data_IF_026124265844
#
_entry.id   IF_026124265844
#
_cell.length_a   1.000
_cell.length_b   1.000
_cell.length_c   1.000
_cell.angle_alpha   90.00
_cell.angle_beta   90.00
_cell.angle_gamma   90.00
#
_symmetry.space_group_name_H-M   'P 1'
#
loop_
_entity.id
_entity.type
_entity.pdbx_description
1 polymer ?
#
# COMPACT_ATOMS: atom_id res chain seq x y z
N UNK A 1 -8.60 1.19 -23.11
CA UNK A 1 -9.10 0.24 -22.03
C UNK A 1 -7.82 -1.06 -22.35
N UNK A 2 -7.73 -1.39 -23.64
CA UNK A 2 -6.52 -2.53 -23.85
C UNK A 2 -5.17 -2.28 -23.05
N UNK A 3 -4.59 -1.07 -22.74
CA UNK A 3 -3.26 -0.52 -22.40
C UNK A 3 -3.83 -1.17 -20.86
N UNK A 4 -4.63 -0.43 -19.66
CA UNK A 4 -4.69 -0.33 -18.74
C UNK A 4 -4.87 -1.97 -18.12
N UNK A 5 -5.65 -2.92 -18.94
CA UNK A 5 -5.46 -4.01 -18.64
C UNK A 5 -4.52 -5.10 -19.01
N UNK A 6 -3.50 -4.53 -19.96
CA UNK A 6 -2.32 -4.81 -20.08
C UNK A 6 -1.57 -4.45 -18.42
N UNK A 7 -0.98 -3.51 -18.54
CA UNK A 7 -0.33 -3.12 -17.55
C UNK A 7 -0.87 -3.83 -16.09
N UNK A 8 -2.10 -3.96 -15.69
CA UNK A 8 -2.18 -4.62 -14.56
C UNK A 8 -1.87 -6.00 -14.73
N UNK A 9 -2.37 -6.78 -15.77
CA UNK A 9 -1.32 -8.06 -15.75
C UNK A 9 0.46 -8.10 -15.73
N UNK A 10 0.95 -6.89 -16.30
CA UNK A 10 2.75 -6.80 -16.22
C UNK A 10 2.80 -6.57 -14.73
N UNK A 11 2.31 -5.55 -14.22
CA UNK A 11 2.31 -5.60 -12.40
C UNK A 11 2.77 -7.08 -11.87
N UNK A 12 1.00 -7.80 -11.87
CA UNK A 12 0.98 -9.20 -11.70
C UNK A 12 2.04 -10.21 -11.81
N UNK A 13 2.35 -10.07 -13.01
CA UNK A 13 3.77 -10.80 -13.71
C UNK A 13 4.88 -10.22 -12.49
N UNK A 14 5.16 -9.25 -13.10
CA UNK A 14 6.57 -8.91 -12.03
C UNK A 14 6.42 -8.94 -10.46
N UNK A 15 5.50 -9.04 -9.75
CA UNK A 15 5.16 -9.33 -8.47
C UNK A 15 5.12 -11.08 -8.51
N UNK A 16 4.63 -11.43 -9.27
CA UNK A 16 5.37 -13.41 -9.12
C UNK A 16 6.34 -14.03 -9.77
N UNK A 17 6.82 -12.75 -10.82
CA UNK A 17 8.38 -13.17 -11.24
C UNK A 17 9.69 -13.32 -10.60
N UNK A 18 10.22 -14.38 -9.99
CA UNK A 18 11.14 -14.86 -8.91
C UNK A 18 12.63 -13.60 -8.82
N UNK A 19 12.68 -12.93 -10.41
CA UNK A 19 14.54 -12.61 -10.79
C UNK A 19 14.51 -10.90 -11.57
N UNK A 20 13.40 -10.45 -11.58
CA UNK A 20 13.00 -9.41 -12.28
C UNK A 20 14.19 -7.90 -11.40
N UNK A 21 14.62 -7.28 -11.90
CA UNK A 21 15.40 -5.85 -11.54
C UNK A 21 13.91 -4.85 -11.43
N UNK A 22 13.45 -4.86 -12.00
CA UNK A 22 12.39 -4.07 -11.73
C UNK A 22 11.82 -3.42 -10.46
N UNK A 23 11.57 -2.30 -9.95
CA UNK A 23 10.76 -2.07 -8.73
C UNK A 23 9.59 -1.35 -9.11
N UNK A 24 8.41 -1.90 -8.18
CA UNK A 24 6.92 -1.34 -8.09
C UNK A 24 7.01 -0.03 -7.24
N UNK A 25 5.99 0.96 -7.70
CA UNK A 25 5.88 2.47 -7.01
C UNK A 25 4.81 2.25 -6.34
N UNK A 26 4.11 2.22 -5.20
CA UNK A 26 3.31 2.11 -4.32
C UNK A 26 2.75 3.59 -3.46
N UNK A 27 2.27 4.51 -4.56
CA UNK A 27 1.60 5.72 -3.58
C UNK A 27 0.36 5.20 -2.26
N UNK A 28 1.40 5.89 -1.65
CA UNK A 28 0.41 6.61 0.09
C UNK A 28 -0.55 7.42 -0.49
N UNK A 29 -2.08 6.66 0.26
CA UNK A 29 -3.20 7.52 -0.24
C UNK A 29 -3.22 7.64 -1.40
N UNK A 30 -2.59 7.51 -2.37
CA UNK A 30 -3.00 7.96 -3.76
C UNK A 30 -2.21 9.07 -4.11
N UNK A 31 -1.95 9.99 -4.97
CA UNK A 31 -1.22 11.54 -5.04
C UNK A 31 -1.71 12.63 -4.34
N UNK A 32 -1.95 12.51 -2.88
CA UNK A 32 -2.22 13.24 -1.98
C UNK A 32 -1.29 14.92 -2.45
N UNK A 33 -0.50 14.62 -2.97
CA UNK A 33 0.33 16.35 -2.60
C UNK A 33 -0.76 17.00 -3.96
N UNK A 34 -1.31 16.77 -4.65
CA UNK A 34 -2.10 16.71 -6.05
C UNK A 34 -3.34 17.02 -6.10
N UNK A 35 -4.07 16.27 -5.16
CA UNK A 35 -5.58 15.78 -4.61
C UNK A 35 -5.50 15.66 -3.47
N UNK A 36 -6.56 15.24 -2.79
CA UNK A 36 -6.90 14.83 -1.33
C UNK A 36 -6.79 13.46 -1.24
N UNK A 37 -6.10 13.33 -0.38
CA UNK A 37 -5.62 11.93 0.46
C UNK A 37 -7.17 10.96 0.14
N UNK A 38 -6.80 9.89 0.01
CA UNK A 38 -7.75 8.97 -0.19
C UNK A 38 -9.02 9.29 -0.65
N UNK A 39 -8.41 9.72 -1.69
CA UNK A 39 -9.64 10.71 -3.15
C UNK A 39 -9.64 9.55 -4.33
N UNK A 40 -10.93 9.51 -5.06
CA UNK A 40 -11.10 8.65 -6.28
C UNK A 40 -9.93 9.73 -7.17
N UNK A 41 -9.84 11.34 -7.58
CA UNK A 41 -8.97 11.78 -7.78
C UNK A 41 -7.29 11.73 -7.18
N UNK A 42 -7.12 11.65 -6.26
CA UNK A 42 -5.67 10.78 -6.01
C UNK A 42 -5.22 9.42 -6.68
N UNK A 43 -5.93 8.54 -6.82
CA UNK A 43 -5.97 7.09 -7.20
C UNK A 43 -6.07 7.50 -9.08
N UNK A 44 -6.43 8.36 -9.18
CA UNK A 44 -6.89 8.35 -11.26
C UNK A 44 -5.47 9.11 -11.45
N UNK A 45 -4.99 10.41 -10.88
CA UNK A 45 -3.46 10.87 -10.95
C UNK A 45 -2.86 9.48 -10.80
N UNK A 46 -2.58 8.82 -10.06
CA UNK A 46 -1.79 7.74 -9.90
C UNK A 46 -2.03 6.25 -11.25
N UNK A 47 -3.14 6.55 -11.75
CA UNK A 47 -3.41 5.54 -12.28
C UNK A 47 -2.85 6.08 -13.97
N UNK A 48 -2.77 7.42 -14.46
CA UNK A 48 -2.55 8.26 -15.21
C UNK A 48 -0.96 8.69 -15.17
N UNK A 49 -0.39 8.39 -13.81
CA UNK A 49 0.91 8.66 -14.28
C UNK A 49 2.13 7.20 -14.73
N UNK A 50 1.15 6.21 -14.07
CA UNK A 50 1.31 4.80 -14.33
C UNK A 50 2.69 4.08 -13.26
N UNK A 51 1.78 4.20 -12.02
CA UNK A 51 2.26 4.14 -10.55
C UNK A 51 1.37 2.35 -10.37
N UNK A 52 1.92 1.49 -10.02
CA UNK A 52 1.75 0.25 -9.80
C UNK A 52 0.87 -0.37 -8.78
N UNK A 53 1.13 0.42 -7.77
CA UNK A 53 -0.10 0.21 -6.41
C UNK A 53 -0.13 1.67 -5.89
N UNK A 54 -1.85 2.13 -5.46
CA UNK A 54 -1.97 2.51 -4.51
C UNK A 54 -2.47 2.31 -3.36
N UNK A 55 -2.34 2.60 -2.04
CA UNK A 55 -2.34 2.31 -0.89
C UNK A 55 -3.42 3.13 -0.19
N UNK A 56 -4.79 2.66 0.05
CA UNK A 56 -5.77 3.60 1.35
C UNK A 56 -5.98 2.61 2.57
N UNK A 57 -6.68 3.67 3.08
CA UNK A 57 -7.11 3.51 4.54
C UNK A 57 -8.43 3.50 4.85
N UNK A 58 -9.19 2.32 5.03
CA UNK A 58 -10.39 2.28 5.67
C UNK A 58 -10.82 2.22 7.30
N UNK A 59 -12.07 3.12 7.52
CA UNK A 59 -12.87 3.23 8.55
C UNK A 59 -14.23 2.59 7.94
N UNK A 60 -15.09 2.42 9.04
CA UNK A 60 -16.71 1.85 9.02
C UNK A 60 -17.53 2.73 9.35
N UNK A 61 -18.51 3.11 8.80
CA UNK A 61 -19.66 3.46 9.00
C UNK A 61 -20.70 3.45 10.04
N UNK A 62 -21.71 4.02 10.52
CA UNK A 62 -22.50 3.96 11.44
C UNK A 62 -23.35 2.41 10.81
N UNK A 63 -24.10 2.77 9.83
CA UNK A 63 -24.40 1.75 9.22
C UNK A 63 -24.01 0.61 8.36
N UNK A 64 -22.40 0.47 8.54
CA UNK A 64 -21.67 -0.58 8.20
C UNK A 64 -21.09 -0.35 6.63
N UNK A 65 -21.12 0.45 5.94
CA UNK A 65 -20.30 0.97 4.82
C UNK A 65 -18.63 1.12 4.95
N UNK A 66 -18.02 0.60 4.16
CA UNK A 66 -16.43 1.23 4.02
C UNK A 66 -16.21 1.98 3.37
N UNK A 67 -15.66 3.44 4.35
CA UNK A 67 -15.09 4.45 3.36
C UNK A 67 -13.69 4.66 4.10
N UNK A 68 -13.28 5.60 2.71
CA UNK A 68 -11.61 5.70 2.65
C UNK A 68 -11.59 6.95 3.40
N UNK A 69 -10.82 6.60 4.97
CA UNK A 69 -9.99 7.75 5.96
C UNK A 69 -8.92 6.87 6.62
N UNK A 70 -7.83 7.85 6.61
CA UNK A 70 -7.07 7.28 7.68
C UNK A 70 -7.25 7.66 9.53
N UNK A 71 -7.60 9.05 9.58
CA UNK A 71 -8.02 9.42 10.80
C UNK A 71 -8.94 9.08 11.79
N UNK A 72 -9.05 8.74 12.92
CA UNK A 72 -10.03 8.44 14.00
C UNK A 72 -11.53 9.58 13.62
N UNK A 73 -11.01 10.76 13.52
CA UNK A 73 -11.78 11.74 13.06
C UNK A 73 -11.97 12.55 11.61
N UNK A 74 -13.41 13.45 11.44
CA UNK A 74 -13.02 13.54 10.09
C UNK A 74 -12.66 15.41 9.92
N UNK A 75 -11.77 15.00 11.16
CA UNK A 75 -11.65 17.26 11.29
C UNK A 75 -10.31 17.33 10.37
N UNK A 76 -9.83 16.72 10.24
CA UNK A 76 -8.10 16.79 9.67
C UNK A 76 -8.60 16.97 8.16
N UNK A 77 -8.83 16.27 7.41
CA UNK A 77 -9.27 15.37 6.13
C UNK A 77 -10.33 16.09 5.48
N UNK A 78 -11.60 16.40 5.82
CA UNK A 78 -13.17 16.94 5.86
C UNK A 78 -13.30 18.62 6.01
N UNK A 79 -13.90 18.84 6.03
CA UNK A 79 -15.01 20.21 6.44
C UNK A 79 -16.12 19.57 7.77
N UNK A 80 -15.95 18.24 8.20
CA UNK A 80 -17.09 17.79 9.44
C UNK A 80 -16.06 17.86 10.85
N UNK A 81 -16.83 17.38 11.83
CA UNK A 81 -15.54 16.87 13.07
C UNK A 81 -16.47 15.44 13.26
N UNK A 82 -15.99 14.77 14.72
CA UNK A 82 -16.12 13.82 15.41
C UNK A 82 -15.71 12.26 14.39
N UNK A 83 -16.47 11.09 14.60
CA UNK A 83 -15.55 10.01 14.26
C UNK A 83 -16.35 9.46 13.14
N UNK A 84 -15.78 8.73 12.05
CA UNK A 84 -16.69 8.39 11.14
C UNK A 84 -17.88 7.16 11.10
N UNK A 85 -17.56 6.22 12.28
CA UNK A 85 -18.27 5.84 12.91
C UNK A 85 -19.54 6.15 13.88
N UNK A 86 -19.53 7.63 13.85
CA UNK A 86 -21.06 8.51 14.26
C UNK A 86 -22.18 8.39 13.30
N UNK A 87 -21.38 8.30 12.18
CA UNK A 87 -22.16 8.94 10.83
C UNK A 87 -22.50 7.34 10.05
N UNK A 88 -23.75 7.98 9.32
CA UNK A 88 -24.17 7.31 8.03
C UNK A 88 -23.18 7.48 6.92
N UNK A 89 -23.25 6.50 6.11
CA UNK A 89 -22.51 6.78 4.67
C UNK A 89 -23.47 8.34 4.08
N UNK A 90 -24.41 8.12 3.95
CA UNK A 90 -25.20 9.39 3.43
C UNK A 90 -24.91 10.89 4.04
N UNK A 91 -25.01 11.00 5.59
CA UNK A 91 -24.34 12.35 5.88
C UNK A 91 -23.13 12.44 6.04
N UNK A 92 -22.11 11.25 5.76
CA UNK A 92 -20.98 11.43 5.24
C UNK A 92 -20.23 11.90 3.72
N UNK A 93 -21.14 11.57 2.82
CA UNK A 93 -21.11 12.00 1.80
C UNK A 93 -21.82 13.42 1.51
N UNK A 94 -22.46 13.93 2.48
CA UNK A 94 -22.20 15.67 2.23
C UNK A 94 -21.10 16.61 2.47
N UNK A 95 -20.32 16.02 3.38
CA UNK A 95 -19.06 16.54 3.55
C UNK A 95 -18.44 16.47 2.14
N UNK A 96 -17.08 17.50 2.75
CA UNK A 96 -16.04 17.83 1.28
C UNK A 96 -14.79 17.65 1.77
N UNK A 97 -13.86 16.68 1.07
CA UNK A 97 -12.37 16.94 1.36
C UNK A 97 -11.64 18.23 1.13
N UNK A 98 -10.68 18.17 2.23
CA UNK A 98 -9.68 19.01 1.89
C UNK A 98 -8.21 18.69 1.36
N UNK A 99 -7.82 19.67 0.67
CA UNK A 99 -6.36 18.83 0.54
C UNK A 99 -5.18 18.68 1.00
N UNK A 100 -3.79 18.79 0.79
CA UNK A 100 -2.88 18.15 1.65
C UNK A 100 -2.34 19.85 2.48
N UNK A 101 -2.57 21.22 1.73
CA UNK A 101 -3.05 22.20 2.41
C UNK A 101 -3.67 23.07 3.19
N UNK A 102 -5.27 22.22 3.47
CA UNK A 102 -6.17 22.06 4.30
C UNK A 102 -7.51 22.77 4.04
N UNK A 103 -7.02 23.28 2.14
CA UNK A 103 -8.31 24.04 1.49
C UNK A 103 -9.16 23.26 1.36
N UNK A 104 -10.40 23.18 1.16
CA UNK A 104 -11.64 22.76 1.03
C UNK A 104 -12.10 22.33 -0.37
N UNK A 105 -11.79 21.07 -0.65
CA UNK A 105 -12.37 21.18 -2.48
C UNK A 105 -13.92 20.44 -2.61
N UNK A 106 -13.85 20.21 -3.97
CA UNK A 106 -15.11 19.35 -4.24
C UNK A 106 -15.84 18.07 -3.98
N UNK A 107 -14.06 17.67 -3.78
CA UNK A 107 -14.16 15.92 -3.47
C UNK A 107 -15.25 15.24 -2.30
N UNK A 108 -15.67 14.41 -2.73
CA UNK A 108 -16.37 13.74 -1.68
C UNK A 108 -15.62 12.62 -0.71
N UNK A 109 -15.87 12.19 0.75
CA UNK A 109 -15.30 10.75 0.59
C UNK A 109 -16.08 9.78 -0.32
N UNK A 110 -14.80 8.89 -0.23
CA UNK A 110 -15.15 7.55 -1.28
C UNK A 110 -15.47 6.42 -0.64
N UNK A 111 -16.01 5.65 -1.23
CA UNK A 111 -16.56 4.29 -0.43
C UNK A 111 -15.04 3.04 -0.94
N UNK A 112 -14.95 2.29 -0.21
CA UNK A 112 -14.16 1.15 -1.27
C UNK A 112 -14.73 0.78 -2.25
N UNK A 113 -16.07 0.24 -2.30
CA UNK A 113 -17.08 -0.20 -3.89
C UNK A 113 -16.16 0.99 -4.82
N UNK A 114 -16.87 2.49 -5.02
CA UNK A 114 -16.40 3.21 -5.32
C UNK A 114 -14.79 3.27 -5.98
N UNK A 115 -14.07 3.05 -4.85
CA UNK A 115 -12.29 3.06 -5.35
C UNK A 115 -11.98 1.91 -6.26
N UNK A 116 -12.38 0.58 -5.74
CA UNK A 116 -12.30 -0.99 -6.70
C UNK A 116 -13.08 -0.62 -7.61
N UNK A 117 -13.84 -0.04 -7.95
CA UNK A 117 -14.55 -0.21 -8.85
C UNK A 117 -13.56 0.87 -10.08
N UNK A 118 -12.97 2.04 -9.47
CA UNK A 118 -11.77 2.97 -10.47
C UNK A 118 -11.19 2.52 -10.77
N UNK A 119 -10.48 1.52 -9.76
CA UNK A 119 -9.02 0.94 -10.17
C UNK A 119 -9.21 -0.28 -10.89
N UNK A 120 -10.62 -0.97 -11.14
CA UNK A 120 -10.42 -2.15 -11.79
C UNK A 120 -10.02 -2.54 -12.82
N UNK A 121 -9.13 -3.54 -12.97
CA UNK A 121 -8.26 -3.70 -14.27
C UNK A 121 -7.25 -3.03 -14.83
N UNK A 122 -6.68 -1.95 -14.10
CA UNK A 122 -5.87 -0.74 -13.93
C UNK A 122 -4.61 -0.89 -12.67
N UNK A 123 -4.46 -0.88 -11.83
CA UNK A 123 -3.67 -0.62 -10.70
C UNK A 123 -4.04 -1.89 -9.70
N UNK A 124 -2.89 -1.92 -8.94
CA UNK A 124 -3.39 -2.51 -7.62
C UNK A 124 -3.88 -2.21 -6.40
N UNK A 125 -3.90 -2.35 -5.48
CA UNK A 125 -4.87 -1.54 -4.26
C UNK A 125 -4.16 -2.31 -3.19
N UNK A 126 -3.74 -1.54 -2.57
CA UNK A 126 -2.81 -2.13 -1.03
C UNK A 126 -3.72 -1.49 -0.05
N UNK A 127 -4.68 -2.58 1.02
CA UNK A 127 -5.95 -1.93 1.52
C UNK A 127 -5.21 -1.96 3.03
N UNK A 128 -4.70 -0.79 3.87
CA UNK A 128 -4.60 -0.72 4.93
C UNK A 128 -5.90 -0.72 5.90
N UNK A 129 -5.82 -1.60 7.11
CA UNK A 129 -7.04 -2.36 7.55
C UNK A 129 -7.71 -2.96 7.08
N UNK A 130 -7.69 -3.58 6.07
CA UNK A 130 -8.24 -4.29 5.41
C UNK A 130 -8.28 -6.14 6.18
N UNK A 131 -7.72 -6.09 6.49
CA UNK A 131 -7.75 -7.52 7.78
C UNK A 131 -8.49 -7.25 9.05
N UNK A 132 -8.86 -5.71 9.21
CA UNK A 132 -9.89 -5.28 10.64
C UNK A 132 -11.29 -5.90 9.92
N UNK A 133 -11.34 -5.91 8.40
CA UNK A 133 -12.66 -5.60 8.17
C UNK A 133 -12.68 -6.71 6.50
N UNK A 134 -12.02 -7.49 6.90
CA UNK A 134 -11.73 -8.62 5.98
C UNK A 134 -13.36 -9.29 5.36
N UNK A 135 -13.92 -9.71 6.16
CA UNK A 135 -15.75 -10.62 5.26
C UNK A 135 -16.05 -9.07 4.72
N UNK A 136 -16.06 -7.96 5.09
CA UNK A 136 -16.89 -6.74 4.59
C UNK A 136 -16.04 -6.37 3.12
N UNK A 137 -14.42 -6.61 3.17
CA UNK A 137 -13.81 -6.45 2.32
C UNK A 137 -13.86 -7.16 1.12
N UNK A 138 -13.95 -8.61 1.62
CA UNK A 138 -14.32 -9.65 0.58
C UNK A 138 -15.72 -9.51 0.09
N UNK A 139 -16.48 -9.20 0.68
CA UNK A 139 -18.10 -8.99 0.12
C UNK A 139 -17.82 -7.87 -1.02
N UNK A 140 -16.97 -6.71 -0.43
CA UNK A 140 -17.30 -5.84 -2.13
C UNK A 140 -16.32 -6.39 -3.36
N UNK A 141 -15.15 -7.09 -2.87
CA UNK A 141 -14.49 -7.75 -4.13
C UNK A 141 -14.61 -8.65 -4.61
N UNK A 142 -15.72 -9.19 -4.35
CA UNK A 142 -16.62 -9.92 -5.34
C UNK A 142 -17.59 -9.38 -5.55
N UNK A 143 -18.26 -8.21 -5.32
CA UNK A 143 -19.49 -7.80 -6.06
C UNK A 143 -18.50 -6.88 -6.97
N UNK A 144 -17.38 -6.74 -6.83
CA UNK A 144 -16.75 -5.65 -7.89
C UNK A 144 -16.01 -6.20 -8.63
N UNK A 145 -15.40 -7.74 -8.00
CA UNK A 145 -15.01 -8.57 -9.12
C UNK A 145 -13.31 -8.36 -9.62
N UNK A 146 -13.04 -7.73 -7.82
CA UNK A 146 -11.78 -7.05 -8.02
C UNK A 146 -10.63 -7.86 -7.34
N UNK A 147 -10.97 -9.04 -6.61
CA UNK A 147 -10.10 -9.40 -6.00
C UNK A 147 -8.71 -9.85 -6.22
N UNK A 148 -8.47 -10.24 -7.31
CA UNK A 148 -7.17 -10.65 -7.98
C UNK A 148 -6.06 -9.47 -8.02
N UNK A 149 -6.79 -8.31 -7.90
CA UNK A 149 -5.67 -7.12 -7.60
C UNK A 149 -5.61 -6.07 -6.06
N UNK A 150 -6.23 -6.87 -5.78
CA UNK A 150 -6.37 -6.24 -3.86
C UNK A 150 -5.25 -6.89 -3.07
N UNK A 151 -4.36 -6.32 -2.21
CA UNK A 151 -3.40 -6.43 -1.40
C UNK A 151 -4.20 -6.09 0.09
N UNK A 152 -4.07 -7.51 1.06
CA UNK A 152 -4.24 -7.20 1.88
C UNK A 152 -3.44 -7.30 2.97
N UNK A 153 -3.17 -6.92 4.27
CA UNK A 153 -1.85 -7.33 4.60
C UNK A 153 -2.33 -7.29 6.38
N UNK A 154 -1.11 -7.47 7.45
CA UNK A 154 -1.21 -8.02 8.73
C UNK A 154 -0.15 -8.52 9.16
N UNK A 155 0.13 -8.04 10.21
CA UNK A 155 1.49 -8.33 11.45
C UNK A 155 1.21 -9.51 12.61
N UNK A 156 0.82 -10.55 11.41
CA UNK A 156 0.62 -12.21 12.47
C UNK A 156 1.66 -13.26 11.81
N UNK A 157 1.81 -14.11 12.34
CA UNK A 157 2.10 -15.32 11.97
C UNK A 157 1.22 -15.96 11.20
N UNK A 158 1.78 -16.97 10.35
CA UNK A 158 1.15 -17.95 8.96
C UNK A 158 -0.22 -18.77 9.48
N UNK A 159 0.10 -19.37 10.98
CA UNK A 159 -0.86 -19.98 11.60
C UNK A 159 -1.70 -19.66 12.11
N UNK A 160 -1.37 -18.14 12.63
CA UNK A 160 -2.62 -17.56 13.18
C UNK A 160 -3.46 -16.89 12.41
N UNK A 161 -3.21 -16.44 10.87
CA UNK A 161 -4.04 -16.29 10.17
C UNK A 161 -4.71 -17.28 9.69
N UNK A 162 -4.40 -18.83 9.02
CA UNK A 162 -5.55 -19.71 9.14
C UNK A 162 -6.07 -20.38 9.75
N UNK A 163 -5.87 -19.82 11.26
CA UNK A 163 -6.93 -20.16 12.09
C UNK A 163 -8.24 -19.08 12.20
N UNK A 164 -7.37 -18.16 11.79
CA UNK A 164 -8.98 -16.34 11.62
C UNK A 164 -9.43 -16.66 10.34
N UNK A 165 -8.75 -16.50 9.50
CA UNK A 165 -9.29 -16.49 7.77
C UNK A 165 -8.58 -17.61 6.94
N UNK A 166 -8.62 -18.93 7.06
CA UNK A 166 -8.11 -20.09 6.66
C UNK A 166 -8.28 -19.78 5.00
N UNK A 167 -8.99 -19.25 4.41
CA UNK A 167 -9.13 -19.28 3.10
C UNK A 167 -8.74 -17.68 2.34
N UNK A 168 -8.37 -16.73 3.31
CA UNK A 168 -7.98 -15.71 2.68
C UNK A 168 -6.55 -15.77 1.64
N UNK A 169 -5.65 -16.50 2.14
CA UNK A 169 -4.48 -16.46 0.82
C UNK A 169 -5.06 -17.21 -0.12
N UNK A 170 -6.16 -17.90 -0.17
CA UNK A 170 -6.79 -17.97 -1.36
C UNK A 170 -7.99 -16.82 -2.12
N UNK A 171 -8.19 -16.18 -1.52
CA UNK A 171 -9.00 -14.69 -2.02
C UNK A 171 -8.18 -13.52 -2.42
N UNK A 172 -7.37 -12.96 -1.88
CA UNK A 172 -6.63 -12.01 -2.17
C UNK A 172 -5.07 -12.39 -2.26
N UNK A 173 -4.47 -11.32 -2.56
CA UNK A 173 -2.61 -11.21 -2.18
C UNK A 173 -2.88 -10.83 -0.95
N UNK A 174 -2.25 -11.56 0.00
CA UNK A 174 -1.95 -11.55 1.18
C UNK A 174 -0.69 -10.99 1.49
N UNK A 175 0.10 -9.71 2.32
CA UNK A 175 1.29 -9.55 2.36
C UNK A 175 1.40 -9.10 3.83
N UNK A 176 2.34 -9.86 4.58
CA UNK A 176 2.76 -10.29 6.03
C UNK A 176 3.39 -8.83 5.96
N UNK A 177 3.77 -8.57 7.17
CA UNK A 177 4.20 -7.37 7.91
C UNK A 177 5.42 -7.56 8.88
N UNK A 178 6.47 -7.18 9.17
CA UNK A 178 7.44 -7.54 10.16
C UNK A 178 8.12 -6.52 10.56
N UNK A 179 8.52 -5.76 11.53
CA UNK A 179 9.45 -4.60 11.97
C UNK A 179 10.77 -5.66 12.55
N UNK A 180 11.55 -5.59 11.71
CA UNK A 180 13.00 -6.30 11.25
C UNK A 180 14.02 -5.99 12.51
N UNK A 181 13.46 -4.25 13.16
CA UNK A 181 14.11 -4.06 15.26
C UNK A 181 13.54 -5.19 15.86
N UNK A 182 12.41 -5.78 15.58
CA UNK A 182 11.67 -6.45 16.55
C UNK A 182 11.94 -7.89 17.19
N UNK A 183 12.10 -8.61 18.33
CA UNK A 183 12.69 -9.97 18.61
C UNK A 183 11.59 -11.02 17.88
N UNK A 184 10.22 -10.73 17.26
CA UNK A 184 9.73 -11.64 17.05
C UNK A 184 9.59 -11.88 15.13
N UNK A 185 10.03 -10.64 14.73
CA UNK A 185 10.19 -10.87 13.27
C UNK A 185 11.10 -11.98 12.10
N UNK A 186 12.08 -12.39 12.96
CA UNK A 186 12.12 -13.51 12.50
C UNK A 186 11.66 -14.87 12.35
N UNK A 187 10.73 -14.92 13.60
CA UNK A 187 9.54 -16.41 13.75
C UNK A 187 8.03 -15.70 12.61
N UNK A 188 8.10 -14.62 12.83
CA UNK A 188 7.19 -14.20 11.68
C UNK A 188 7.46 -14.69 10.18
N UNK A 189 8.57 -14.08 10.03
CA UNK A 189 8.80 -14.54 8.28
C UNK A 189 9.23 -16.35 8.03
N UNK A 190 9.91 -17.11 9.47
CA UNK A 190 9.81 -18.36 9.36
C UNK A 190 8.75 -19.01 9.17
N UNK A 191 7.73 -18.11 9.66
CA UNK A 191 5.95 -18.91 9.45
C UNK A 191 5.65 -19.12 8.13
N UNK A 192 5.81 -17.58 7.38
CA UNK A 192 5.36 -18.33 6.09
C UNK A 192 6.48 -19.24 5.18
N UNK A 193 7.84 -18.87 5.61
CA UNK A 193 8.90 -19.26 4.83
C UNK A 193 8.99 -20.73 4.68
N UNK A 194 7.92 -21.57 5.78
CA UNK A 194 8.20 -23.37 6.07
C UNK A 194 6.94 -23.51 5.77
N UNK A 195 5.72 -22.52 5.61
CA UNK A 195 3.88 -23.38 5.03
C UNK A 195 3.96 -22.38 3.52
N UNK A 196 3.20 -21.37 3.62
CA UNK A 196 3.26 -20.72 2.16
C UNK A 196 4.09 -19.72 2.03
N UNK A 197 4.46 -19.30 1.12
CA UNK A 197 5.44 -18.22 0.69
C UNK A 197 4.49 -17.14 0.30
N UNK A 198 4.30 -15.75 1.02
CA UNK A 198 3.46 -15.04 0.08
C UNK A 198 4.76 -14.04 -1.55
N UNK A 199 3.97 -13.47 -1.88
CA UNK A 199 4.68 -12.58 -3.12
C UNK A 199 5.54 -11.66 -2.55
N UNK A 200 4.84 -10.96 -1.37
CA UNK A 200 5.54 -9.50 -0.88
C UNK A 200 5.44 -9.94 0.17
N UNK A 201 6.70 -9.25 1.44
CA UNK A 201 6.56 -9.33 2.80
C UNK A 201 6.88 -7.49 2.96
N UNK A 202 5.76 -6.92 3.67
CA UNK A 202 6.33 -5.39 4.26
C UNK A 202 7.14 -5.64 5.16
N UNK A 203 8.17 -4.66 5.37
CA UNK A 203 9.17 -4.93 6.38
C UNK A 203 9.42 -3.18 6.53
N UNK A 204 9.71 -2.94 8.00
CA UNK A 204 9.79 -1.70 8.53
C UNK A 204 11.40 -2.12 9.51
N UNK A 205 12.26 -0.94 9.27
CA UNK A 205 13.38 -1.31 10.32
C UNK A 205 13.45 0.43 10.67
N UNK A 206 13.98 0.55 12.34
CA UNK A 206 14.43 1.93 12.49
C UNK A 206 15.94 2.46 12.61
N UNK A 207 16.68 1.20 12.12
CA UNK A 207 18.07 1.56 12.06
C UNK A 207 18.53 -0.01 11.58
N UNK A 208 19.67 -0.08 11.06
CA UNK A 208 20.82 -1.27 10.42
C UNK A 208 21.77 -1.67 10.96
N UNK A 209 21.36 -3.03 11.07
CA UNK A 209 22.38 -3.99 11.34
C UNK A 209 22.42 -5.65 10.79
N UNK A 210 23.64 -6.30 11.43
CA UNK A 210 23.64 -7.35 10.44
C UNK A 210 22.36 -8.21 10.60
N UNK A 211 21.49 -8.09 11.67
CA UNK A 211 20.44 -9.05 11.43
C UNK A 211 19.13 -8.23 10.50
N UNK A 212 19.33 -7.21 10.25
CA UNK A 212 18.23 -6.55 9.43
C UNK A 212 18.44 -6.91 8.40
N UNK A 213 19.78 -6.65 7.47
CA UNK A 213 20.04 -7.25 6.23
C UNK A 213 20.15 -8.98 6.14
N UNK A 214 20.02 -9.52 6.95
CA UNK A 214 20.44 -10.91 6.87
C UNK A 214 18.73 -11.41 7.01
N UNK A 215 17.89 -10.70 7.50
CA UNK A 215 16.37 -10.81 7.10
C UNK A 215 16.15 -10.67 5.75
N UNK A 216 16.26 -9.06 5.12
CA UNK A 216 15.53 -8.91 4.11
C UNK A 216 16.57 -9.56 3.10
N UNK A 217 17.84 -10.39 2.67
CA UNK A 217 18.44 -10.91 2.47
C UNK A 217 17.73 -12.65 2.24
N UNK A 218 17.58 -12.95 3.38
CA UNK A 218 16.55 -14.60 3.86
C UNK A 218 15.16 -14.31 2.38
N UNK A 219 14.49 -13.04 3.13
CA UNK A 219 13.40 -13.15 2.31
C UNK A 219 13.48 -12.99 0.33
N UNK A 220 14.61 -12.27 0.44
CA UNK A 220 15.32 -11.92 -1.39
C UNK A 220 15.65 -13.61 -1.51
N UNK A 221 16.22 -14.11 -1.02
CA UNK A 221 17.13 -15.38 -1.34
C UNK A 221 15.68 -16.29 -1.77
N UNK A 222 14.58 -16.52 -0.44
CA UNK A 222 13.51 -17.09 -0.93
C UNK A 222 12.44 -16.64 -2.09
N UNK A 223 12.61 -15.64 -3.16
CA UNK A 223 12.07 -15.52 -3.79
C UNK A 223 10.52 -14.08 -3.42
N UNK A 224 10.98 -13.81 -2.08
CA UNK A 224 10.15 -13.46 -2.00
C UNK A 224 10.11 -11.43 -2.33
N UNK A 225 9.48 -10.69 -2.54
CA UNK A 225 9.21 -9.49 -2.63
C UNK A 225 9.48 -8.49 -1.64
N UNK A 226 10.45 -7.59 -1.45
CA UNK A 226 10.57 -7.30 -0.32
C UNK A 226 10.14 -5.63 -0.38
N UNK A 227 9.16 -5.75 0.73
CA UNK A 227 8.29 -3.78 0.30
C UNK A 227 8.94 -3.13 1.51
N UNK A 228 8.93 -2.11 1.29
CA UNK A 228 9.49 -0.59 2.70
C UNK A 228 8.81 0.32 2.01
N UNK A 229 8.39 1.38 3.65
CA UNK A 229 7.46 2.54 3.68
C UNK A 229 9.09 3.32 3.33
N UNK A 230 8.93 4.33 1.99
CA UNK A 230 9.66 5.28 1.95
C UNK A 230 9.61 6.47 2.67
N UNK A 231 8.31 6.81 3.64
CA UNK A 231 7.49 7.84 4.22
C UNK A 231 8.30 8.60 5.18
N UNK A 232 8.76 8.01 6.19
CA UNK A 232 9.14 8.58 7.43
C UNK A 232 10.80 8.03 8.31
N UNK A 233 11.81 8.87 8.93
CA UNK A 233 13.04 7.91 8.83
C UNK A 233 12.79 6.85 9.91
N UNK A 234 11.93 6.62 10.77
CA UNK A 234 11.73 5.50 11.65
C UNK A 234 11.48 3.86 10.85
N UNK A 235 11.12 4.01 9.65
CA UNK A 235 10.69 3.01 8.59
C UNK A 235 11.81 2.25 7.88
N UNK A 236 12.75 3.12 7.53
CA UNK A 236 13.55 2.15 6.93
C UNK A 236 15.53 3.34 7.21
N UNK A 237 15.43 3.43 8.26
CA UNK A 237 16.57 4.01 9.00
C UNK A 237 17.22 5.26 8.26
N UNK A 238 15.99 6.32 8.24
CA UNK A 238 16.48 7.78 7.44
C UNK A 238 16.70 7.70 6.22
N UNK A 239 16.24 6.54 5.59
CA UNK A 239 16.44 6.40 3.38
C UNK A 239 15.10 6.53 3.07
N UNK A 240 14.20 7.92 3.53
CA UNK A 240 12.98 8.53 2.80
C UNK A 240 13.22 9.69 1.95
N UNK A 241 11.80 9.78 1.67
CA UNK A 241 11.32 10.65 0.83
C UNK A 241 12.00 11.82 0.85
N UNK A 242 12.04 12.63 2.11
CA UNK A 242 12.58 13.65 2.11
C UNK A 242 13.83 13.79 1.93
N UNK A 243 14.47 12.57 2.27
CA UNK A 243 16.41 12.76 2.07
C UNK A 243 16.49 12.41 0.64
N UNK A 244 15.12 12.19 -0.29
CA UNK A 244 15.67 11.84 -1.40
C UNK A 244 15.31 13.21 -2.25
N UNK A 245 14.40 13.65 -1.79
CA UNK A 245 13.76 14.96 -2.31
C UNK A 245 14.41 16.53 -1.97
N UNK A 246 14.40 16.84 -0.52
CA UNK A 246 14.14 17.77 -0.20
C UNK A 246 16.23 18.13 0.47
N UNK A 247 16.42 16.82 0.51
CA UNK A 247 18.19 17.13 0.33
C UNK A 247 18.73 16.72 -0.82
N UNK A 248 17.96 16.56 -1.80
CA UNK A 248 18.60 16.19 -3.18
C UNK A 248 19.08 14.87 -3.35
N UNK A 249 19.42 14.11 -2.16
CA UNK A 249 19.95 12.35 -2.45
C UNK A 249 19.31 11.15 -2.91
N UNK A 250 18.57 11.18 -3.99
CA UNK A 250 18.10 9.84 -4.26
C UNK A 250 18.81 8.72 -4.03
N UNK A 251 19.72 8.99 -4.58
CA UNK A 251 20.58 7.71 -4.91
C UNK A 251 21.08 6.79 -2.89
N UNK A 252 21.33 8.34 -2.53
CA UNK A 252 21.77 7.64 -0.83
C UNK A 252 20.28 7.22 -0.14
N UNK A 253 19.07 7.85 -0.78
CA UNK A 253 17.59 7.16 -0.49
C UNK A 253 17.00 6.29 -0.74
N UNK A 254 16.46 6.10 -2.05
CA UNK A 254 15.50 4.70 -2.83
C UNK A 254 16.73 4.82 -3.58
N UNK A 255 17.76 4.88 -4.12
CA UNK A 255 18.83 4.31 -4.69
C UNK A 255 19.57 3.12 -3.60
N UNK A 256 19.46 3.71 -2.42
CA UNK A 256 20.22 2.64 -0.93
C UNK A 256 19.34 1.56 -1.07
N UNK A 257 18.24 1.60 -0.72
CA UNK A 257 17.03 0.88 -0.41
C UNK A 257 16.81 -0.17 -1.83
N UNK A 258 16.55 0.30 -2.91
CA UNK A 258 17.01 -0.70 -4.18
C UNK A 258 18.46 -1.64 -4.54
N UNK A 259 19.74 -1.13 -3.54
CA UNK A 259 20.43 -2.25 -3.47
C UNK A 259 20.30 -2.68 -2.27
N UNK A 260 19.82 -2.71 -1.31
CA UNK A 260 19.38 -3.82 -0.15
C UNK A 260 18.19 -4.76 -0.51
N UNK A 261 17.99 -4.42 -2.12
CA UNK A 261 16.92 -5.83 -2.80
C UNK A 261 15.45 -5.64 -2.50
N UNK A 262 15.48 -3.90 -1.81
CA UNK A 262 13.64 -3.62 -2.00
C UNK A 262 13.23 -3.71 -3.48
N UNK A 263 12.13 -4.33 -3.71
CA UNK A 263 11.05 -4.46 -5.04
C UNK A 263 9.93 -3.60 -4.95
N UNK A 264 9.59 -2.91 -3.93
CA UNK A 264 7.91 -2.55 -3.32
C UNK A 264 8.56 -1.79 -2.90
N UNK A 265 8.37 0.06 -3.17
CA UNK A 265 8.53 1.18 -2.61
C UNK A 265 7.50 2.10 -2.46
N UNK A 266 6.80 2.21 -1.05
CA UNK A 266 5.79 3.33 -1.11
C UNK A 266 6.05 4.78 -0.78
N UNK A 267 5.20 5.19 -1.10
CA UNK A 267 6.42 7.05 -1.16
C UNK A 267 5.03 8.05 -1.12
N UNK A 268 5.67 9.24 -0.35
CA UNK A 268 4.39 10.30 -0.49
C UNK A 268 4.96 11.10 -1.96
N UNK A 269 6.18 10.49 -2.90
CA UNK A 269 6.63 11.16 -4.19
C UNK A 269 6.40 10.34 -5.37
N UNK A 270 4.99 10.14 -5.44
CA UNK A 270 5.09 8.91 -6.47
C UNK A 270 5.76 9.53 -8.28
N UNK A 271 5.76 10.52 -8.51
CA UNK A 271 6.20 10.59 -9.74
C UNK A 271 7.57 10.84 -9.74
N UNK A 272 8.04 11.51 -8.50
CA UNK A 272 9.67 12.05 -8.81
C UNK A 272 10.21 10.35 -8.61
N UNK A 273 10.16 9.31 -7.63
CA UNK A 273 9.97 8.11 -7.49
C UNK A 273 9.95 7.04 -9.18
N UNK A 274 9.16 7.78 -9.33
CA UNK A 274 9.12 7.06 -10.91
C UNK A 274 9.87 7.37 -12.16
N UNK A 275 10.16 8.53 -12.51
CA UNK A 275 11.09 9.50 -12.76
C UNK A 275 12.71 9.19 -12.59
N UNK A 276 12.76 8.96 -11.23
CA UNK A 276 14.16 8.30 -10.90
C UNK A 276 14.01 7.02 -11.16
N UNK A 277 13.41 5.74 -11.02
CA UNK A 277 13.60 4.83 -11.76
C UNK A 277 13.01 4.33 -12.81
N UNK A 278 12.88 5.28 -13.89
CA UNK A 278 12.65 5.34 -15.51
C UNK A 278 14.03 5.45 -15.78
N UNK A 279 15.06 6.66 -15.12
CA UNK A 279 16.14 7.01 -15.66
C UNK A 279 17.29 6.22 -15.52
N UNK A 280 17.12 4.96 -14.12
CA UNK A 280 17.93 3.95 -14.02
C UNK A 280 17.69 2.90 -14.53
N UNK A 281 16.57 2.55 -15.29
CA UNK A 281 16.07 1.69 -16.15
C UNK A 281 15.03 0.34 -15.58
N UNK A 282 14.97 1.14 -14.44
CA UNK A 282 13.99 -0.20 -13.54
C UNK A 282 12.69 0.08 -13.14
N UNK A 283 12.54 0.59 -14.22
CA UNK A 283 10.74 0.52 -13.81
C UNK A 283 10.26 1.26 -15.62
N UNK A 284 9.31 1.02 -16.17
CA UNK A 284 8.94 1.43 -17.16
C UNK A 284 8.66 2.62 -17.75
#
# INVERSE_FOLDING_TARGET
IASYAQHLNEILSELSAPAKQSVLVVSHRGDWRNAPENSLQAFQNCIDMGVDMVELDLKKTKDGELILMHDNTLNRTTNGTGKPEDYTLAELKELRLKNGAGCLTRHKIPTLRETMLLCKGKILVNVDKGYEYFEDVQKILEETGTANQCVVKEKIPYQTIKEQHGDILDKVIFMPKADLCKPEAESIIDSYLQNEKPLAFEVRFSQVNDKVFELIKKLNDNGIKVFVNALWPAQNAEHDDDRAVELKQPDESWGWLIQQGFKLIQTDRPALLLDYLRAKKLHK
#
